data_IF_031241418378
#
_entry.id   IF_031241418378
#
_cell.length_a   1.000
_cell.length_b   1.000
_cell.length_c   1.000
_cell.angle_alpha   90.00
_cell.angle_beta   90.00
_cell.angle_gamma   90.00
#
_symmetry.space_group_name_H-M   'P 1'
#
loop_
_entity.id
_entity.type
_entity.pdbx_description
1 polymer ?
#
# COMPACT_ATOMS: atom_id res chain seq x y z
N UNK A 1 -12.19 -3.86 -1.33
CA UNK A 1 -11.28 -3.33 -2.23
C UNK A 1 -11.79 -4.14 -3.24
N UNK A 2 -11.77 -4.42 -4.47
CA UNK A 2 -11.58 -4.95 -6.22
C UNK A 2 -10.52 -5.83 -6.81
N UNK A 3 -10.29 -6.47 -6.90
CA UNK A 3 -9.06 -7.39 -7.02
C UNK A 3 -8.58 -6.22 -9.08
N UNK A 4 -7.59 -5.98 -8.84
CA UNK A 4 -7.33 -5.03 -10.30
C UNK A 4 -7.14 -5.78 -11.41
N UNK A 5 -7.06 -7.56 -10.95
CA UNK A 5 -6.71 -8.24 -12.52
C UNK A 5 -7.80 -8.64 -12.45
N UNK A 6 -9.21 -9.05 -12.05
CA UNK A 6 -10.08 -10.24 -12.39
C UNK A 6 -11.08 -9.03 -12.03
N UNK A 7 -11.24 -8.16 -10.85
CA UNK A 7 -12.59 -7.44 -10.40
C UNK A 7 -13.24 -7.91 -8.97
N UNK A 8 -13.21 -9.60 -8.75
CA UNK A 8 -13.69 -9.96 -7.76
C UNK A 8 -13.28 -9.24 -6.07
N UNK A 9 -13.72 -9.37 -4.82
CA UNK A 9 -13.81 -8.79 -4.42
C UNK A 9 -12.27 -9.61 -3.31
N UNK A 10 -11.78 -8.44 -2.85
CA UNK A 10 -10.10 -8.82 -1.86
C UNK A 10 -10.34 -8.34 -0.83
N UNK A 11 -10.39 -9.58 0.15
CA UNK A 11 -9.79 -9.47 1.83
C UNK A 11 -9.35 -9.91 2.56
N UNK A 12 -8.67 -11.16 1.81
CA UNK A 12 -7.87 -11.79 2.57
C UNK A 12 -6.15 -11.14 2.28
N UNK A 13 -5.69 -10.86 4.16
CA UNK A 13 -4.44 -10.24 4.14
C UNK A 13 -3.38 -11.38 4.41
N UNK A 14 -2.27 -11.16 3.16
CA UNK A 14 -0.63 -11.36 3.16
C UNK A 14 -0.01 -11.27 4.52
N UNK A 15 0.00 -9.87 4.10
CA UNK A 15 1.24 -9.24 5.00
C UNK A 15 0.56 -7.67 5.49
N UNK A 16 0.61 -7.51 6.44
CA UNK A 16 0.47 -5.80 7.31
C UNK A 16 2.08 -5.12 7.67
N UNK A 17 2.34 -4.11 6.65
CA UNK A 17 3.80 -3.34 7.25
C UNK A 17 3.86 -2.30 8.03
N UNK A 18 2.31 -2.25 8.03
CA UNK A 18 1.97 -1.03 9.23
C UNK A 18 2.28 0.04 7.78
N UNK A 19 2.15 1.35 9.19
CA UNK A 19 2.52 2.81 8.31
C UNK A 19 3.84 3.60 7.71
N UNK A 20 4.11 3.28 6.66
CA UNK A 20 5.55 4.08 6.13
C UNK A 20 5.33 4.74 4.84
N UNK A 21 6.43 5.55 4.78
CA UNK A 21 6.38 6.78 4.10
C UNK A 21 6.96 6.41 2.70
N UNK A 22 6.87 7.38 1.36
CA UNK A 22 6.81 6.30 -0.04
C UNK A 22 8.15 6.33 -0.29
N UNK A 23 8.53 5.06 -0.78
CA UNK A 23 10.12 5.07 -0.74
C UNK A 23 10.54 5.74 -1.62
N UNK A 24 10.39 6.26 -2.21
CA UNK A 24 10.90 7.43 -3.54
C UNK A 24 10.68 8.78 -3.45
N UNK A 25 9.76 9.62 -2.05
CA UNK A 25 9.76 10.27 -1.99
C UNK A 25 10.82 11.30 -0.83
N UNK A 26 12.42 11.35 -1.80
CA UNK A 26 13.06 11.53 -1.02
C UNK A 26 13.55 13.07 -0.46
N UNK A 27 13.73 13.22 0.72
CA UNK A 27 14.01 14.46 1.29
C UNK A 27 15.03 15.32 1.10
N UNK A 28 15.13 16.48 0.85
CA UNK A 28 16.16 17.62 0.92
C UNK A 28 16.55 17.80 2.57
N UNK A 29 18.03 18.55 2.56
CA UNK A 29 18.88 18.66 3.28
C UNK A 29 17.36 19.73 4.80
N UNK A 30 16.61 21.02 3.83
CA UNK A 30 15.81 21.30 4.37
C UNK A 30 15.13 20.93 5.17
N UNK A 31 14.45 19.17 4.82
CA UNK A 31 13.11 18.89 4.85
C UNK A 31 13.79 17.42 5.97
N UNK A 32 14.07 17.85 6.29
CA UNK A 32 15.42 16.24 7.40
C UNK A 32 14.65 16.28 8.47
N UNK A 33 13.71 17.68 9.30
CA UNK A 33 13.24 17.61 10.48
C UNK A 33 11.40 17.99 9.87
N UNK A 34 11.18 17.78 8.67
CA UNK A 34 9.89 18.42 9.14
C UNK A 34 9.10 16.95 8.57
N UNK A 35 7.99 16.93 9.12
CA UNK A 35 6.85 15.74 8.88
C UNK A 35 6.74 14.74 7.51
N UNK A 36 6.92 13.74 7.72
CA UNK A 36 6.48 13.39 6.06
C UNK A 36 5.40 12.62 5.95
N UNK A 37 5.09 12.59 4.97
CA UNK A 37 3.68 11.82 4.83
C UNK A 37 3.56 10.32 4.66
N UNK A 38 2.86 9.47 5.62
CA UNK A 38 3.04 8.33 5.71
C UNK A 38 1.65 7.14 4.80
N UNK A 39 1.77 6.34 4.90
CA UNK A 39 0.49 5.65 4.16
C UNK A 39 0.59 4.52 4.58
N UNK A 40 -0.72 3.71 5.17
CA UNK A 40 -0.62 2.38 5.53
C UNK A 40 -0.20 1.14 4.45
N UNK A 41 0.89 0.31 4.43
CA UNK A 41 1.07 -0.46 3.99
C UNK A 41 0.93 -2.19 3.75
N UNK A 42 -0.57 -2.19 3.19
CA UNK A 42 -1.33 -3.86 3.54
C UNK A 42 -1.25 -3.93 2.33
N UNK A 43 -1.17 -6.03 1.84
CA UNK A 43 -1.07 -6.91 1.00
C UNK A 43 -1.88 -7.82 1.75
N UNK A 44 -3.07 -7.71 0.51
CA UNK A 44 -4.13 -8.13 0.58
C UNK A 44 -3.89 -9.79 -0.74
N UNK A 45 -4.64 -10.71 -0.33
CA UNK A 45 -4.38 -12.17 -1.64
C UNK A 45 -5.73 -12.27 -2.16
N UNK A 46 -6.11 -12.12 -3.75
CA UNK A 46 -7.35 -12.88 -4.69
C UNK A 46 -7.31 -14.05 -4.45
N UNK A 47 -8.04 -14.52 -3.87
CA UNK A 47 -8.17 -15.78 -3.84
C UNK A 47 -8.73 -16.63 -5.06
N UNK A 48 -9.39 -15.69 -5.91
CA UNK A 48 -9.93 -16.22 -7.00
C UNK A 48 -8.56 -16.20 -8.42
N UNK A 49 -8.12 -15.01 -8.41
CA UNK A 49 -7.20 -15.23 -9.38
C UNK A 49 -5.35 -15.33 -8.73
N UNK A 50 -5.01 -15.09 -7.57
CA UNK A 50 -3.66 -15.25 -6.75
C UNK A 50 -3.25 -13.69 -7.38
N UNK A 51 -3.85 -12.69 -7.36
CA UNK A 51 -2.93 -11.74 -7.70
C UNK A 51 -2.73 -11.30 -6.29
N UNK A 52 -1.57 -10.98 -5.66
CA UNK A 52 -1.11 -10.08 -4.33
C UNK A 52 -0.65 -8.84 -5.28
N UNK A 53 -1.87 -7.94 -4.50
CA UNK A 53 -1.67 -6.44 -4.41
C UNK A 53 -1.82 -5.77 -3.44
N UNK A 54 -1.51 -4.31 -3.45
CA UNK A 54 -1.22 -3.17 -2.26
C UNK A 54 -3.01 -2.73 -2.21
N UNK A 55 -3.67 -2.75 -0.74
CA UNK A 55 -4.44 -2.05 -0.34
C UNK A 55 -4.12 -0.40 -0.67
N UNK A 56 -5.50 0.17 -1.35
CA UNK A 56 -5.36 1.74 -2.43
C UNK A 56 -5.60 2.52 -1.47
N UNK A 57 -4.80 3.55 -0.97
CA UNK A 57 -4.46 4.49 -0.61
C UNK A 57 -4.39 5.99 -0.60
N UNK A 58 -3.94 5.85 -2.06
CA UNK A 58 -3.42 7.03 -2.76
C UNK A 58 -4.78 7.38 -3.77
N UNK A 59 -5.86 8.59 -3.34
CA UNK A 59 -6.50 8.90 -4.91
C UNK A 59 -5.40 9.54 -6.15
#
# INVERSE_FOLDING_TARGET
MECRHCGEPVDLVLVDLGSCPPSNSYLTDKNLRSPETYFPLRVLVCESCWLVQTEDFAD
#
